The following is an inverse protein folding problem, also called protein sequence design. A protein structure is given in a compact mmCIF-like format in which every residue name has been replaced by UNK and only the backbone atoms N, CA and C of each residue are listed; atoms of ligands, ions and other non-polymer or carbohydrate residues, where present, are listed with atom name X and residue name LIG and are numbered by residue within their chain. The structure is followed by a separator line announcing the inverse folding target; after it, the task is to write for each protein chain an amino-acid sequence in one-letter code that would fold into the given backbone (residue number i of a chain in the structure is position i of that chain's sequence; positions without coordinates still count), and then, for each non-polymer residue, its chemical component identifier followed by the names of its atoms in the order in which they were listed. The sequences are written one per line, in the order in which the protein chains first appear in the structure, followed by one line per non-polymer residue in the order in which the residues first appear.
data_IF_691096314959
#
_entry.id   IF_691096314959
#
_cell.length_a   1.000
_cell.length_b   1.000
_cell.length_c   1.000
_cell.angle_alpha   90.00
_cell.angle_beta   90.00
_cell.angle_gamma   90.00
#
_symmetry.space_group_name_H-M   'P 1'
#
loop_
_entity.id
_entity.type
_entity.pdbx_description
1 polymer ?
#
# COMPACT_ATOMS: atom_id res chain seq x y z
N UNK A 1 -12.47 3.96 5.12
CA UNK A 1 -12.76 5.40 4.17
C UNK A 1 -13.03 4.68 2.86
N UNK A 2 -13.42 5.65 1.85
CA UNK A 2 -13.72 4.83 0.54
C UNK A 2 -12.24 5.91 -0.49
N UNK A 3 -11.88 5.26 -1.10
CA UNK A 3 -10.63 5.96 -1.99
C UNK A 3 -10.97 6.00 -3.18
N UNK A 4 -11.11 6.98 -3.86
CA UNK A 4 -11.43 7.45 -5.05
C UNK A 4 -10.43 8.32 -5.95
N UNK A 5 -10.13 7.51 -7.43
CA UNK A 5 -8.86 8.51 -8.34
C UNK A 5 -9.68 9.06 -9.36
N UNK A 6 -9.67 10.08 -9.79
CA UNK A 6 -10.07 11.02 -10.65
C UNK A 6 -8.83 11.41 -11.35
N UNK A 7 -9.15 10.92 -12.74
CA UNK A 7 -8.30 10.35 -13.64
C UNK A 7 -9.04 11.32 -15.57
N UNK A 8 -8.07 11.45 -16.37
CA UNK A 8 -8.98 12.21 -17.47
C UNK A 8 -8.72 11.74 -18.81
N UNK A 9 -9.28 11.72 -19.64
CA UNK A 9 -9.23 10.62 -20.57
C UNK A 9 -8.21 10.14 -21.20
N UNK A 10 -6.75 11.32 -21.15
CA UNK A 10 -5.69 11.00 -21.95
C UNK A 10 -5.04 10.13 -21.04
N UNK A 11 -5.05 10.22 -19.72
CA UNK A 11 -3.99 9.61 -18.56
C UNK A 11 -2.63 10.14 -18.24
N UNK A 12 -2.47 11.10 -18.87
CA UNK A 12 -1.71 11.73 -18.31
C UNK A 12 -1.22 12.62 -16.81
N UNK A 13 -0.10 12.48 -16.27
CA UNK A 13 -0.25 12.44 -15.05
C UNK A 13 -0.54 14.01 -14.85
N UNK A 14 -0.03 15.21 -15.98
CA UNK A 14 -0.68 16.14 -15.54
C UNK A 14 -1.85 16.72 -15.79
N UNK A 15 -2.46 16.08 -16.67
CA UNK A 15 -3.91 15.80 -16.83
C UNK A 15 -4.47 15.34 -15.65
N UNK A 16 -4.40 14.25 -15.04
CA UNK A 16 -4.51 13.86 -13.40
C UNK A 16 -4.85 14.10 -12.72
N UNK A 17 -3.67 14.97 -12.53
CA UNK A 17 -3.09 16.01 -11.52
C UNK A 17 -4.58 17.30 -11.45
N UNK A 18 -4.45 17.96 -12.48
CA UNK A 18 -5.79 18.79 -12.64
C UNK A 18 -7.54 18.03 -12.75
N UNK A 19 -7.38 17.07 -13.00
CA UNK A 19 -8.60 16.31 -13.00
C UNK A 19 -9.27 16.18 -11.50
N UNK A 20 -7.90 15.39 -10.88
CA UNK A 20 -8.03 15.56 -9.21
C UNK A 20 -8.63 16.57 -8.25
N UNK A 21 -7.52 18.08 -8.96
CA UNK A 21 -8.22 19.19 -8.17
C UNK A 21 -9.58 19.39 -9.02
N UNK A 22 -9.83 19.68 -9.46
CA UNK A 22 -11.07 20.05 -10.24
C UNK A 22 -12.28 19.37 -9.38
N UNK A 23 -11.90 17.83 -9.20
CA UNK A 23 -12.94 17.04 -8.23
C UNK A 23 -13.22 17.72 -6.86
N UNK A 24 -11.98 17.79 -6.00
CA UNK A 24 -11.83 18.50 -5.22
C UNK A 24 -12.19 19.62 -4.85
N UNK A 25 -12.07 20.78 -5.70
CA UNK A 25 -13.19 21.98 -6.50
C UNK A 25 -14.15 21.96 -6.46
N UNK A 26 -14.58 21.00 -7.27
CA UNK A 26 -16.34 20.65 -7.48
C UNK A 26 -17.28 20.30 -5.71
N UNK A 27 -16.48 19.62 -5.02
CA UNK A 27 -16.43 19.03 -3.77
C UNK A 27 -16.53 20.81 -2.86
N UNK A 28 -15.98 21.16 -2.83
CA UNK A 28 -16.50 22.91 -2.38
C UNK A 28 -17.10 23.78 -2.45
N UNK A 29 -17.32 23.67 -3.88
CA UNK A 29 -18.48 24.42 -4.63
C UNK A 29 -19.95 23.43 -4.26
N UNK A 30 -20.33 22.85 -3.50
CA UNK A 30 -21.11 22.10 -2.85
C UNK A 30 -21.33 21.98 -1.65
N UNK A 31 -20.25 22.81 -0.94
CA UNK A 31 -20.40 22.93 0.40
C UNK A 31 -19.74 21.80 1.20
N UNK A 32 -19.02 20.84 0.59
CA UNK A 32 -17.94 19.72 1.50
C UNK A 32 -16.45 20.84 1.33
N UNK A 33 -16.28 20.92 2.84
CA UNK A 33 -14.77 20.97 3.21
C UNK A 33 -13.60 19.72 2.51
N UNK A 34 -12.77 20.76 2.16
CA UNK A 34 -11.80 19.50 1.51
C UNK A 34 -10.63 19.81 2.28
N UNK A 35 -9.93 18.97 2.63
CA UNK A 35 -8.14 18.96 3.37
C UNK A 35 -7.38 18.58 1.92
N UNK A 36 -6.98 19.76 1.10
CA UNK A 36 -6.38 19.88 -0.16
C UNK A 36 -4.99 19.18 0.53
N UNK A 37 -4.25 18.97 1.50
CA UNK A 37 -2.72 18.98 2.23
C UNK A 37 -3.12 17.54 3.00
N UNK A 38 -4.17 17.22 3.11
CA UNK A 38 -3.82 16.03 4.01
C UNK A 38 -2.92 14.76 3.96
N UNK A 39 -2.33 14.37 2.79
CA UNK A 39 -1.19 13.84 2.51
C UNK A 39 -0.83 14.55 0.78
N UNK A 40 0.97 14.32 0.67
CA UNK A 40 1.05 14.28 -0.61
C UNK A 40 0.55 13.53 -1.90
N UNK A 41 -0.29 12.17 -0.76
CA UNK A 41 -0.96 11.09 -1.89
C UNK A 41 -2.32 11.36 -2.22
N UNK A 42 -3.28 12.27 -1.54
CA UNK A 42 -4.50 12.57 -1.46
C UNK A 42 -4.86 13.00 -0.71
N UNK A 43 -5.91 14.29 -1.22
CA UNK A 43 -6.81 14.81 -0.75
C UNK A 43 -7.78 14.11 0.38
N UNK A 44 -8.41 14.98 1.45
CA UNK A 44 -9.65 13.98 2.24
C UNK A 44 -10.85 15.06 2.23
N UNK A 45 -12.01 14.07 2.47
CA UNK A 45 -13.08 15.34 2.64
C UNK A 45 -14.14 14.03 3.63
N UNK A 46 -14.77 14.47 3.81
CA UNK A 46 -16.19 13.23 4.72
C UNK A 46 -17.49 13.97 4.10
N UNK A 47 -18.04 12.83 3.84
CA UNK A 47 -18.97 12.78 2.96
C UNK A 47 -20.11 11.94 4.04
N UNK A 48 -21.21 12.59 4.61
CA UNK A 48 -22.04 11.56 5.54
C UNK A 48 -21.33 11.22 6.87
N UNK A 49 -20.22 11.77 7.09
CA UNK A 49 -19.36 10.78 8.11
C UNK A 49 -18.75 9.58 7.54
N UNK A 50 -18.61 9.40 6.02
CA UNK A 50 -17.45 8.61 6.17
C UNK A 50 -16.64 9.79 5.21
N UNK A 51 -14.86 9.24 5.88
CA UNK A 51 -13.85 9.99 5.40
C UNK A 51 -13.69 9.45 3.73
N UNK A 52 -14.03 10.11 2.68
CA UNK A 52 -13.15 9.96 1.38
C UNK A 52 -11.70 10.49 1.22
N UNK A 53 -11.08 9.46 0.31
CA UNK A 53 -9.48 10.00 0.29
C UNK A 53 -9.56 10.46 -1.69
N UNK A 54 -9.18 11.35 -1.95
CA UNK A 54 -9.51 11.43 -3.07
C UNK A 54 -7.94 11.58 -3.86
N UNK A 55 -7.04 10.37 -4.39
CA UNK A 55 -6.08 10.43 -4.74
C UNK A 55 -5.64 10.53 -5.86
N UNK A 56 -4.33 11.09 -5.47
CA UNK A 56 -3.31 11.74 -6.71
C UNK A 56 -2.53 10.89 -7.25
N UNK A 57 -1.89 9.66 -6.98
CA UNK A 57 -1.40 8.63 -7.16
C UNK A 57 -1.70 7.33 -7.18
N UNK A 58 -1.63 6.03 -7.36
CA UNK A 58 -1.97 4.92 -7.03
C UNK A 58 -0.90 4.67 -5.55
N UNK A 59 0.25 4.93 -5.80
CA UNK A 59 1.34 4.49 -4.84
C UNK A 59 2.15 5.78 -4.77
N UNK A 60 2.81 6.05 -3.35
CA UNK A 60 3.40 6.95 -3.00
C UNK A 60 4.75 7.06 -3.46
N UNK A 61 5.29 6.43 -5.18
CA UNK A 61 6.23 7.06 -5.57
C UNK A 61 7.51 7.73 -5.28
N UNK A 62 7.40 8.53 -4.38
CA UNK A 62 8.47 9.41 -4.16
C UNK A 62 9.51 8.99 -3.32
N UNK A 63 9.51 7.82 -2.71
CA UNK A 63 10.32 7.64 -2.17
C UNK A 63 11.25 6.67 -2.43
N UNK A 64 10.86 5.07 -3.67
CA UNK A 64 11.45 4.35 -3.73
C UNK A 64 11.18 4.24 -5.82
N UNK A 65 12.39 4.11 -6.12
CA UNK A 65 12.78 3.65 -7.41
C UNK A 65 11.51 2.72 -7.64
N UNK A 66 11.42 1.54 -7.49
CA UNK A 66 10.17 0.37 -7.46
C UNK A 66 8.50 0.73 -7.29
N UNK A 67 8.62 1.76 -6.30
CA UNK A 67 7.04 2.36 -6.58
C UNK A 67 6.66 3.09 -7.77
N UNK A 68 8.00 4.02 -8.17
CA UNK A 68 7.45 4.71 -9.23
C UNK A 68 7.40 3.93 -10.78
N UNK A 69 8.14 2.55 -10.72
CA UNK A 69 8.21 1.88 -11.72
C UNK A 69 6.02 0.71 -11.45
N UNK A 70 6.20 0.74 -10.14
CA UNK A 70 4.82 0.25 -9.90
C UNK A 70 3.74 1.14 -10.21
N UNK A 71 3.78 2.22 -9.92
CA UNK A 71 2.80 3.25 -10.06
C UNK A 71 2.62 3.41 -11.53
N UNK A 72 4.00 3.47 -12.75
CA UNK A 72 3.55 3.50 -14.00
C UNK A 72 2.95 2.62 -14.58
N UNK A 73 2.69 1.45 -13.82
CA UNK A 73 2.69 -0.05 -14.17
C UNK A 73 0.83 0.10 -14.36
N UNK A 74 0.26 0.31 -13.30
CA UNK A 74 -0.69 0.56 -12.70
C UNK A 74 -1.86 1.21 -13.46
N UNK A 75 -1.01 2.59 -13.77
CA UNK A 75 -1.32 3.46 -14.93
C UNK A 75 -1.71 2.78 -16.23
N UNK A 76 -1.06 1.98 -16.61
CA UNK A 76 -1.09 0.87 -17.67
C UNK A 76 -2.42 0.22 -17.75
N UNK A 77 -2.25 -0.41 -16.23
CA UNK A 77 -3.55 -1.57 -16.30
C UNK A 77 -5.32 -0.82 -15.63
N UNK A 78 -5.00 0.56 -15.70
CA UNK A 78 -5.97 1.28 -15.31
C UNK A 78 -6.94 0.82 -16.82
N UNK A 79 -7.87 -0.18 -16.53
CA UNK A 79 -8.67 -0.43 -17.31
C UNK A 79 -9.81 -0.77 -16.10
N UNK A 80 -11.15 0.40 -16.11
CA UNK A 80 -11.61 0.56 -15.24
C UNK A 80 -13.19 -0.29 -15.90
N UNK A 81 -13.75 -1.20 -15.08
CA UNK A 81 -15.30 -2.05 -15.29
C UNK A 81 -16.12 -1.06 -14.69
N UNK A 82 -17.26 -1.15 -15.47
CA UNK A 82 -18.91 -0.35 -14.78
C UNK A 82 -19.03 -2.00 -13.66
N UNK A 83 -19.43 -1.17 -12.41
CA UNK A 83 -20.37 -2.66 -11.46
C UNK A 83 -21.40 -1.36 -11.33
N UNK A 84 -22.54 -1.78 -11.01
CA UNK A 84 -24.25 -1.35 -10.72
C UNK A 84 -23.64 -1.91 -8.92
N UNK A 85 -24.24 -0.80 -8.66
CA UNK A 85 -24.61 -0.63 -6.98
C UNK A 85 -26.34 -0.83 -6.81
N UNK A 86 -26.41 -1.19 -6.13
CA UNK A 86 -27.97 -1.63 -5.86
C UNK A 86 -29.23 -1.40 -7.05
N UNK A 87 -28.69 -2.04 -8.18
CA UNK A 87 -29.37 -1.36 -9.68
C UNK A 87 -29.95 -0.36 -9.39
N UNK A 88 -29.42 0.90 -9.08
CA UNK A 88 -29.55 2.07 -9.07
C UNK A 88 -28.71 3.04 -9.67
N UNK A 89 -27.10 2.86 -9.78
CA UNK A 89 -26.50 3.83 -10.05
C UNK A 89 -25.08 2.40 -10.44
N UNK A 90 -24.58 3.14 -11.48
CA UNK A 90 -23.39 2.41 -11.85
C UNK A 90 -21.84 2.95 -11.41
N UNK A 91 -20.82 2.47 -11.27
CA UNK A 91 -19.58 2.96 -10.44
C UNK A 91 -18.80 2.56 -11.78
N UNK A 92 -17.61 2.90 -11.37
CA UNK A 92 -15.98 2.56 -12.44
C UNK A 92 -15.60 2.26 -11.30
N UNK A 93 -14.79 0.65 -11.46
CA UNK A 93 -14.07 0.44 -10.07
C UNK A 93 -12.71 -0.28 -11.00
N UNK A 94 -11.84 -0.11 -10.49
CA UNK A 94 -10.32 -1.16 -10.88
C UNK A 94 -10.97 -2.73 -11.78
N UNK A 95 -10.14 -2.90 -12.38
CA UNK A 95 -10.18 -4.38 -13.22
C UNK A 95 -9.54 -5.18 -12.43
N UNK A 96 -10.11 -6.32 -12.28
CA UNK A 96 -9.32 -7.76 -11.27
C UNK A 96 -7.32 -7.51 -11.31
N UNK A 97 -7.10 -7.66 -12.67
CA UNK A 97 -5.56 -6.92 -13.35
C UNK A 97 -5.22 -6.39 -12.28
N UNK A 98 -5.46 -5.08 -12.64
CA UNK A 98 -5.09 -3.89 -11.63
C UNK A 98 -5.21 -4.07 -10.22
N UNK A 99 -6.35 -4.39 -9.73
CA UNK A 99 -6.40 -4.85 -8.21
C UNK A 99 -5.12 -6.07 -7.51
N UNK A 100 -5.06 -6.85 -8.39
CA UNK A 100 -3.86 -8.05 -8.36
C UNK A 100 -2.26 -7.38 -8.01
N UNK A 101 -1.70 -6.51 -8.64
CA UNK A 101 -1.12 -5.61 -8.71
C UNK A 101 -1.01 -4.53 -7.47
N UNK A 102 -2.16 -3.58 -7.27
CA UNK A 102 -2.28 -3.03 -6.70
C UNK A 102 -1.80 -3.71 -5.07
N UNK A 103 -3.28 -4.76 -4.77
CA UNK A 103 -2.97 -4.98 -3.38
C UNK A 103 -2.12 -5.99 -2.82
N UNK A 104 -1.09 -6.77 -3.72
CA UNK A 104 0.13 -7.27 -3.71
C UNK A 104 0.99 -6.56 -3.16
N UNK A 105 1.30 -5.01 -4.37
CA UNK A 105 2.13 -4.19 -3.62
C UNK A 105 1.78 -3.19 -2.37
N UNK A 106 0.86 -2.99 -2.31
CA UNK A 106 0.29 -2.39 -1.20
C UNK A 106 0.55 -3.32 0.23
N UNK A 107 0.38 -4.37 0.35
CA UNK A 107 0.65 -5.97 1.61
C UNK A 107 2.21 -5.57 1.33
N UNK A 108 3.23 -5.62 0.60
CA UNK A 108 4.70 -5.45 0.31
C UNK A 108 5.31 -4.58 1.11
N UNK A 109 3.92 -3.06 1.02
CA UNK A 109 4.83 -2.12 1.61
C UNK A 109 4.77 -1.57 2.73
N UNK A 110 3.59 -2.82 3.08
CA UNK A 110 3.59 -2.93 4.87
C UNK A 110 4.40 -4.06 5.33
N UNK A 111 4.77 -4.44 4.69
CA UNK A 111 5.34 -6.18 5.04
C UNK A 111 6.47 -5.60 6.04
N UNK A 112 6.69 -5.99 7.49
CA UNK A 112 7.44 -5.50 8.04
C UNK A 112 7.39 -4.11 8.82
N UNK A 113 5.96 -3.45 8.63
CA UNK A 113 5.82 -1.93 9.08
C UNK A 113 4.22 -2.24 9.58
N UNK A 114 3.17 -3.11 9.65
CA UNK A 114 1.99 -3.00 10.13
C UNK A 114 1.28 -4.26 8.99
N UNK A 115 1.92 -5.03 8.19
CA UNK A 115 1.03 -6.22 7.70
C UNK A 115 0.42 -6.34 8.54
N UNK A 116 -1.21 -6.81 8.24
CA UNK A 116 -2.12 -6.73 9.15
C UNK A 116 -2.80 -7.92 8.61
N UNK A 117 -3.97 -8.51 9.17
CA UNK A 117 -4.55 -10.06 8.79
C UNK A 117 -5.72 -9.15 7.63
N UNK A 118 -6.02 -8.04 7.87
CA UNK A 118 -7.01 -7.42 6.47
C UNK A 118 -6.22 -7.54 5.49
N UNK A 119 -5.15 -7.44 5.26
CA UNK A 119 -4.60 -7.60 3.97
C UNK A 119 -4.76 -8.38 2.97
N UNK A 120 -4.66 -9.88 4.29
CA UNK A 120 -4.89 -10.90 3.76
C UNK A 120 -6.96 -11.62 3.49
N UNK A 121 -7.04 -10.79 4.09
CA UNK A 121 -8.96 -10.84 3.68
C UNK A 121 -9.20 -9.86 2.78
N UNK A 122 -8.37 -8.60 2.08
CA UNK A 122 -8.84 -8.38 1.02
C UNK A 122 -8.11 -9.23 -0.68
N UNK A 123 -6.92 -9.49 -0.35
CA UNK A 123 -6.31 -10.57 -1.34
C UNK A 123 -7.43 -11.91 -1.40
N UNK A 124 -7.49 -12.43 -0.45
CA UNK A 124 -9.00 -13.69 -0.28
C UNK A 124 -10.02 -12.91 -0.43
N UNK A 125 -10.65 -12.43 -1.08
CA UNK A 125 -12.00 -11.38 -1.55
C UNK A 125 -11.51 -11.55 -2.95
N UNK A 126 -10.38 -11.00 -3.59
CA UNK A 126 -10.02 -10.99 -4.64
C UNK A 126 -10.00 -12.48 -4.88
N UNK A 127 -9.42 -13.06 -4.56
CA UNK A 127 -9.49 -14.76 -5.34
C UNK A 127 -10.33 -15.49 -4.89
N UNK A 128 -11.77 -15.08 -4.32
CA UNK A 128 -12.59 -15.64 -4.14
C UNK A 128 -13.20 -15.44 -5.39
N UNK A 129 -13.39 -13.84 -5.74
CA UNK A 129 -14.25 -13.39 -6.93
C UNK A 129 -13.55 -13.51 -8.34
N UNK A 130 -12.32 -13.35 -8.61
CA UNK A 130 -11.62 -14.02 -10.21
C UNK A 130 -10.45 -14.82 -9.78
N UNK A 131 -9.97 -15.17 -10.82
CA UNK A 131 -9.14 -15.93 -11.11
C UNK A 131 -7.68 -15.38 -11.01
N UNK A 132 -7.00 -15.80 -10.46
CA UNK A 132 -5.56 -15.40 -10.46
C UNK A 132 -4.90 -14.99 -11.91
N UNK A 133 -4.64 -13.50 -12.35
CA UNK A 133 -3.94 -13.59 -13.12
C UNK A 133 -2.67 -12.31 -12.54
N UNK A 134 -1.32 -12.96 -12.81
CA UNK A 134 -0.30 -12.31 -12.46
C UNK A 134 0.06 -11.45 -13.96
N UNK A 135 0.11 -10.46 -14.44
CA UNK A 135 0.14 -9.85 -15.64
C UNK A 135 1.85 -9.82 -15.80
N UNK A 136 2.09 -10.05 -17.00
CA UNK A 136 3.80 -10.25 -17.46
C UNK A 136 4.85 -9.16 -17.77
N UNK A 137 3.98 -7.91 -17.09
CA UNK A 137 5.02 -6.76 -16.84
C UNK A 137 5.44 -6.83 -15.52
N UNK A 138 4.89 -7.57 -14.96
CA UNK A 138 5.08 -7.72 -13.02
C UNK A 138 6.58 -8.97 -13.24
N UNK A 139 7.64 -8.48 -13.57
CA UNK A 139 9.10 -8.89 -14.07
C UNK A 139 9.68 -9.89 -13.05
N UNK A 140 9.92 -8.66 -11.86
CA UNK A 140 10.18 -8.72 -10.57
C UNK A 140 10.22 -10.21 -9.54
N UNK A 141 10.83 -10.83 -9.61
CA UNK A 141 10.49 -12.48 -9.05
C UNK A 141 10.49 -12.31 -7.57
N UNK A 142 10.97 -11.28 -6.77
CA UNK A 142 10.97 -11.35 -5.36
C UNK A 142 9.24 -10.54 -5.50
N UNK A 143 9.00 -9.96 -6.30
CA UNK A 143 7.33 -9.11 -6.20
C UNK A 143 6.15 -10.21 -6.80
N UNK A 144 7.00 -11.31 -7.47
CA UNK A 144 5.77 -12.60 -7.87
C UNK A 144 5.71 -13.35 -6.81
N UNK A 145 7.15 -13.48 -5.92
CA UNK A 145 6.98 -14.45 -4.83
C UNK A 145 5.94 -14.07 -3.78
N UNK A 146 6.13 -12.47 -3.30
CA UNK A 146 4.89 -12.10 -2.57
C UNK A 146 3.24 -12.48 -3.05
N UNK A 147 3.15 -12.26 -4.41
CA UNK A 147 1.76 -12.97 -4.78
C UNK A 147 1.67 -14.04 -4.35
N UNK A 148 2.78 -15.18 -4.73
CA UNK A 148 2.60 -16.16 -4.36
C UNK A 148 2.19 -16.92 -2.67
N UNK A 149 2.83 -15.91 -2.12
CA UNK A 149 2.65 -16.36 -0.76
C UNK A 149 1.88 -15.79 0.28
N UNK A 150 0.97 -14.80 -0.30
CA UNK A 150 -0.05 -14.20 -0.08
C UNK A 150 -1.07 -15.28 -0.65
N UNK A 151 -1.41 -15.87 -1.22
CA UNK A 151 -2.22 -16.82 -1.74
C UNK A 151 -1.86 -18.09 -1.59
N UNK A 152 -1.00 -18.29 -1.00
CA UNK A 152 -0.95 -19.93 -0.17
C UNK A 152 -1.10 -19.72 1.21
N UNK A 153 -1.41 -18.24 1.65
CA UNK A 153 -1.91 -17.84 3.06
C UNK A 153 -3.30 -18.09 3.28
N UNK A 154 -3.90 -17.67 2.03
CA UNK A 154 -5.29 -17.58 1.96
C UNK A 154 -5.90 -18.88 1.67
N UNK A 155 -5.07 -19.66 0.93
CA UNK A 155 -5.40 -21.05 1.03
C UNK A 155 -5.68 -21.98 2.26
N UNK A 156 -4.07 -21.57 2.91
CA UNK A 156 -4.32 -22.40 4.65
C UNK A 156 -5.33 -22.20 5.55
N UNK A 157 -5.23 -20.35 5.36
CA UNK A 157 -6.39 -19.77 6.68
C UNK A 157 -7.29 -19.30 6.37
N UNK A 158 -7.92 -18.92 5.19
CA UNK A 158 -8.71 -18.28 5.02
C UNK A 158 -9.59 -18.69 3.62
N UNK A 159 -9.66 -20.04 3.17
CA UNK A 159 -10.85 -20.65 2.90
C UNK A 159 -10.83 -20.72 1.09
N UNK A 160 -9.93 -19.78 0.55
CA UNK A 160 -9.29 -20.13 -0.72
C UNK A 160 -9.07 -21.58 -1.46
N UNK A 161 -8.96 -21.41 -2.51
CA UNK A 161 -7.94 -22.49 -3.56
C UNK A 161 -7.90 -22.26 -4.68
N UNK A 162 -6.97 -21.51 -4.78
CA UNK A 162 -6.02 -21.21 -5.70
C UNK A 162 -4.91 -22.23 -6.41
N UNK A 163 -4.86 -22.52 -7.26
CA UNK A 163 -3.83 -23.37 -7.93
C UNK A 163 -2.08 -22.28 -7.68
N UNK A 164 -1.04 -22.43 -6.82
CA UNK A 164 0.01 -21.93 -5.85
C UNK A 164 0.95 -22.83 -6.44
N UNK A 165 2.02 -22.24 -6.63
CA UNK A 165 3.27 -23.31 -6.85
C UNK A 165 4.90 -22.41 -6.54
N UNK A 166 5.37 -22.38 -5.14
CA UNK A 166 5.94 -21.64 -4.66
C UNK A 166 5.37 -20.68 -3.65
N UNK A 167 6.49 -20.27 -3.17
CA UNK A 167 6.64 -19.00 -1.90
C UNK A 167 6.48 -19.44 -0.07
N UNK A 168 6.26 -20.83 -0.26
CA UNK A 168 6.15 -21.35 1.12
C UNK A 168 6.96 -20.69 2.38
N UNK A 169 8.21 -21.01 1.80
CA UNK A 169 9.41 -19.85 2.96
C UNK A 169 8.92 -18.38 2.92
N UNK A 170 8.43 -17.77 2.00
CA UNK A 170 8.11 -16.18 2.65
C UNK A 170 6.58 -16.39 3.20
N UNK A 171 5.77 -17.05 2.81
CA UNK A 171 4.40 -17.66 3.30
C UNK A 171 4.46 -17.71 4.97
N UNK A 172 5.46 -18.23 5.71
CA UNK A 172 5.75 -18.73 6.76
C UNK A 172 5.59 -17.35 7.95
N UNK A 173 7.31 -16.53 6.99
CA UNK A 173 8.02 -15.15 7.25
C UNK A 173 6.46 -14.28 7.53
N UNK A 174 5.48 -14.09 6.70
CA UNK A 174 4.72 -13.22 6.55
C UNK A 174 3.68 -13.54 7.50
N UNK A 175 3.29 -14.59 7.89
CA UNK A 175 2.62 -15.40 8.54
C UNK A 175 2.93 -15.24 10.19
N UNK A 176 4.35 -14.87 10.98
CA UNK A 176 4.91 -14.99 11.58
C UNK A 176 4.98 -12.97 11.55
N UNK A 177 5.32 -12.61 11.03
CA UNK A 177 4.99 -10.83 10.84
C UNK A 177 3.72 -10.43 11.44
N UNK A 178 2.70 -10.92 10.65
CA UNK A 178 1.50 -10.65 11.34
C UNK A 178 1.22 -11.56 12.73
N UNK A 179 1.28 -12.71 13.38
CA UNK A 179 0.69 -13.09 14.69
C UNK A 179 1.78 -12.36 15.58
N UNK A 180 2.86 -12.56 15.51
CA UNK A 180 4.03 -12.11 16.22
C UNK A 180 5.34 -10.96 15.36
N UNK A 181 5.22 -9.96 15.38
CA UNK A 181 5.79 -9.14 14.76
C UNK A 181 6.76 -9.42 15.70
N UNK A 182 8.25 -9.06 14.88
CA UNK A 182 10.03 -8.96 16.06
C UNK A 182 10.08 -7.42 17.15
N UNK A 183 9.19 -6.31 16.06
CA UNK A 183 9.21 -5.16 16.08
C UNK A 183 8.31 -3.98 15.69
N UNK A 184 7.72 -4.11 17.47
CA UNK A 184 6.15 -3.11 16.60
C UNK A 184 6.83 -1.47 17.13
N UNK A 185 5.62 -0.80 16.25
CA UNK A 185 6.16 0.69 16.65
C UNK A 185 6.38 0.98 18.15
N UNK A 186 5.33 0.60 18.79
CA UNK A 186 6.07 0.77 20.60
C UNK A 186 7.22 -0.01 21.02
N UNK A 187 7.91 1.22 21.40
CA UNK A 187 9.55 1.26 21.78
C UNK A 187 9.21 0.70 23.39
N UNK A 188 9.54 -0.70 23.52
CA UNK A 188 9.84 -0.84 25.09
C UNK A 188 11.16 -0.64 25.59
N UNK A 189 11.37 0.73 25.85
CA UNK A 189 12.86 0.99 26.07
C UNK A 189 12.91 2.32 26.93
N UNK A 190 13.19 2.18 27.96
CA UNK A 190 13.09 3.27 29.37
C UNK A 190 14.53 4.25 28.91
N UNK A 191 15.53 4.14 28.17
CA UNK A 191 16.79 5.03 28.39
C UNK A 191 16.96 5.47 26.48
N UNK A 192 17.57 6.79 26.58
CA UNK A 192 17.70 7.08 25.16
C UNK A 192 18.75 6.19 24.55
N UNK A 193 19.62 5.34 24.91
CA UNK A 193 20.65 4.52 24.32
C UNK A 193 19.75 3.10 24.01
N UNK A 194 18.83 2.42 24.48
CA UNK A 194 18.12 1.62 24.17
C UNK A 194 16.96 2.10 23.18
N UNK A 195 16.54 3.28 23.07
CA UNK A 195 15.78 3.65 22.24
C UNK A 195 16.77 3.21 20.43
N UNK A 196 17.49 3.98 20.41
CA UNK A 196 17.97 4.26 19.38
C UNK A 196 18.63 3.25 19.28
N UNK A 197 18.97 1.64 19.96
CA UNK A 197 19.10 0.51 19.90
C UNK A 197 18.31 -0.28 19.28
N UNK A 198 16.79 -0.10 19.69
CA UNK A 198 15.62 -0.85 19.41
C UNK A 198 15.30 -0.40 17.64
N UNK A 199 15.44 1.11 17.52
CA UNK A 199 14.97 1.72 16.46
C UNK A 199 16.04 1.43 15.45
N UNK A 200 16.87 0.85 15.42
CA UNK A 200 18.06 0.35 14.95
C UNK A 200 18.03 -0.99 14.02
N UNK A 201 17.66 -1.98 15.02
CA UNK A 201 17.31 -3.12 14.83
C UNK A 201 15.96 -2.91 14.30
N UNK A 202 14.99 -2.34 14.57
CA UNK A 202 14.00 -2.29 13.81
C UNK A 202 14.15 -1.88 12.54
N UNK A 203 15.07 -0.65 12.48
CA UNK A 203 15.23 -0.77 10.94
C UNK A 203 16.00 -1.52 10.36
N UNK A 204 16.62 -1.91 10.58
CA UNK A 204 17.34 -3.46 10.13
C UNK A 204 16.45 -4.21 9.34
N UNK A 205 15.61 -4.78 10.50
CA UNK A 205 15.10 -5.99 10.12
C UNK A 205 13.66 -5.47 8.99
N UNK A 206 13.21 -4.22 9.24
CA UNK A 206 12.24 -4.03 8.27
C UNK A 206 12.95 -3.89 7.05
N UNK A 207 13.65 -3.23 6.72
CA UNK A 207 14.62 -3.10 5.56
C UNK A 207 14.69 -4.59 4.97
N UNK A 208 15.51 -5.72 5.44
CA UNK A 208 15.70 -6.82 5.02
C UNK A 208 14.40 -6.81 4.84
N UNK A 209 13.02 -7.46 5.39
CA UNK A 209 12.18 -7.85 5.02
C UNK A 209 11.13 -6.67 3.57
N UNK A 210 11.75 -6.06 3.36
CA UNK A 210 11.13 -5.07 2.63
C UNK A 210 12.01 -5.39 1.54
N UNK A 211 13.45 -5.49 1.28
CA UNK A 211 14.03 -5.78 0.27
C UNK A 211 13.95 -7.08 0.05
N UNK A 212 13.05 -8.04 0.90
CA UNK A 212 13.13 -9.54 0.38
C UNK A 212 12.08 -9.27 -0.92
N UNK A 213 10.96 -8.28 -0.96
CA UNK A 213 10.03 -8.15 -1.73
C UNK A 213 9.79 -7.59 -3.00
N UNK A 214 10.59 -6.10 -2.47
CA UNK A 214 10.47 -5.04 -3.14
C UNK A 214 12.18 -4.53 -3.91
N UNK A 215 12.97 -5.07 -3.67
CA UNK A 215 14.27 -5.06 -3.85
C UNK A 215 14.64 -3.38 -3.35
N UNK A 216 14.71 -2.51 -2.59
CA UNK A 216 15.16 -1.46 -1.92
C UNK A 216 16.28 -1.51 -1.59
N UNK A 217 17.12 -0.89 -1.71
CA UNK A 217 18.79 -0.19 -1.10
C UNK A 217 18.96 0.00 0.19
N UNK A 218 19.81 -0.57 0.65
CA UNK A 218 20.30 -0.34 1.76
C UNK A 218 20.10 1.23 2.38
N UNK A 219 21.29 1.96 1.16
CA UNK A 219 21.93 3.46 1.31
C UNK A 219 20.82 4.24 1.34
N UNK A 220 19.88 3.99 0.04
CA UNK A 220 18.94 4.71 0.34
C UNK A 220 17.48 4.55 1.27
N UNK A 221 17.34 3.69 1.75
CA UNK A 221 16.39 3.91 2.85
C UNK A 221 17.00 4.11 4.14
N UNK A 222 18.61 4.01 4.13
CA UNK A 222 19.18 4.84 5.71
C UNK A 222 19.34 6.34 5.54
N UNK A 223 19.61 6.86 4.14
CA UNK A 223 19.66 8.09 4.02
C UNK A 223 18.15 8.89 4.08
N UNK A 224 16.90 7.95 3.52
CA UNK A 224 15.77 8.46 3.60
C UNK A 224 15.44 8.83 5.35
N UNK A 225 15.97 7.93 5.77
CA UNK A 225 15.67 7.73 7.88
C UNK A 225 16.16 8.55 8.22
N UNK A 226 18.14 9.56 7.57
CA UNK A 226 18.34 10.17 8.49
C UNK A 226 17.84 11.43 8.22
N UNK A 227 17.44 12.07 6.29
CA UNK A 227 16.65 13.08 6.03
C UNK A 227 15.45 13.32 7.08
N UNK A 228 14.72 12.55 7.27
CA UNK A 228 13.79 12.12 8.08
C UNK A 228 13.90 12.83 9.47
N UNK A 229 14.96 12.03 10.17
CA UNK A 229 15.25 12.73 11.19
C UNK A 229 15.79 13.46 11.86
N UNK A 230 16.65 14.43 10.22
CA UNK A 230 17.19 15.98 10.66
C UNK A 230 16.17 16.61 10.38
N UNK A 231 15.07 16.66 9.82
CA UNK A 231 13.86 17.57 9.81
C UNK A 231 13.11 17.26 11.03
N UNK A 232 12.91 16.65 11.93
CA UNK A 232 11.96 16.15 12.86
C UNK A 232 13.03 15.50 14.07
N UNK A 233 14.23 16.17 14.48
CA UNK A 233 14.84 15.70 15.90
C UNK A 233 14.73 15.01 16.79
N UNK A 234 13.25 15.21 17.43
CA UNK A 234 12.62 14.74 18.32
C UNK A 234 12.45 13.80 18.49
N UNK A 235 11.89 13.33 17.21
CA UNK A 235 11.28 11.73 16.32
C UNK A 235 12.21 11.24 16.56
N UNK A 236 13.65 11.55 16.98
CA UNK A 236 14.69 10.10 17.09
C UNK A 236 14.56 9.69 18.56
N UNK A 237 14.06 10.11 19.90
CA UNK A 237 14.06 9.34 20.90
C UNK A 237 12.23 9.33 21.40
N UNK A 238 11.50 10.12 20.44
CA UNK A 238 9.75 9.60 20.90
C UNK A 238 9.37 8.17 21.03
N UNK A 239 8.73 7.31 21.66
CA UNK A 239 8.31 6.48 21.96
C UNK A 239 6.69 6.75 21.04
N UNK A 240 6.49 6.32 20.28
CA UNK A 240 4.89 5.88 20.40
C UNK A 240 3.95 4.90 21.19
N UNK A 241 3.42 6.08 21.95
CA UNK A 241 2.11 4.73 23.46
C UNK A 241 1.34 3.84 22.50
N UNK A 242 1.21 2.99 23.04
CA UNK A 242 -0.03 1.94 22.85
C UNK A 242 -1.21 3.08 22.61
#
# INVERSE_FOLDING_TARGET
DIDIFTYSADHSRKSDAEANRLADRLMEEKGIEVDFEHSEKHSMFYYKGIPIENHKTFINSETYRIAVKMDKLLQKLLQPVSAELDGKCSILIPSSTFNTVFLAFHAAQHYARGLALHHLCDWACLLNRYDLHIPEEVTDIRFRNMILAMTRLCNDYLGTSVPVYGGEGLAEEILREIIRPPYTKFVPAKNKWSILVYKTKRMLHTHRACNSVLRISLCKWVGISILLHLRSPHTIFQTERK
#
